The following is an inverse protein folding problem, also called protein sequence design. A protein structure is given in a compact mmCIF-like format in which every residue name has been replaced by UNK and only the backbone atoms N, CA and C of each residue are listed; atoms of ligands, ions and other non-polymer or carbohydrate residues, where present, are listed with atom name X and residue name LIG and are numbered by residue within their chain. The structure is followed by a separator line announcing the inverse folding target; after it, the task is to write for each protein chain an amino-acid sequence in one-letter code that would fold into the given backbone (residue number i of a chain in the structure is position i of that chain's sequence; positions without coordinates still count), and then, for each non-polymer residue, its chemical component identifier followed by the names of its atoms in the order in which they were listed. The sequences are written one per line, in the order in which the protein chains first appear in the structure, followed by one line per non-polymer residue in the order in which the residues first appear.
data_IF_517403711161
#
_entry.id   IF_517403711161
#
_cell.length_a   1.000
_cell.length_b   1.000
_cell.length_c   1.000
_cell.angle_alpha   90.00
_cell.angle_beta   90.00
_cell.angle_gamma   90.00
#
_symmetry.space_group_name_H-M   'P 1'
#
loop_
_entity.id
_entity.type
_entity.pdbx_description
1 polymer ?
#
# COMPACT_ATOMS: atom_id res chain seq x y z
N UNK A 1 9.96 -19.25 18.04
CA UNK A 1 8.57 -18.73 18.88
C UNK A 1 9.26 -17.06 19.29
N UNK A 2 9.12 -15.83 17.97
CA UNK A 2 9.57 -14.45 18.22
C UNK A 2 8.87 -13.75 19.81
N UNK A 3 10.11 -13.77 20.57
CA UNK A 3 9.49 -13.73 22.69
C UNK A 3 9.19 -12.15 22.50
N UNK A 4 9.14 -11.25 21.17
CA UNK A 4 9.45 -10.00 21.45
C UNK A 4 8.40 -9.19 20.74
N UNK A 5 6.92 -9.39 20.68
CA UNK A 5 6.00 -8.99 20.41
C UNK A 5 5.92 -7.50 20.73
N UNK A 6 5.07 -6.59 20.09
CA UNK A 6 5.10 -5.15 19.83
C UNK A 6 5.12 -4.39 21.60
N UNK A 7 4.00 -5.67 21.79
CA UNK A 7 3.29 -4.81 23.63
C UNK A 7 4.81 -5.43 24.09
N UNK A 8 5.52 -6.36 23.86
CA UNK A 8 6.71 -6.48 25.30
C UNK A 8 7.61 -5.12 24.42
N UNK A 9 7.93 -4.97 23.18
CA UNK A 9 9.03 -3.51 23.10
C UNK A 9 8.27 -2.62 23.60
N UNK A 10 6.84 -2.59 23.56
CA UNK A 10 6.14 -1.13 24.10
C UNK A 10 6.09 -0.86 25.46
N UNK A 11 6.02 -1.93 26.46
CA UNK A 11 6.32 -1.97 28.16
C UNK A 11 8.03 -1.54 28.12
N UNK A 12 8.82 -1.46 26.87
CA UNK A 12 10.08 -1.33 27.50
C UNK A 12 10.72 -0.39 26.37
N UNK A 13 9.68 0.21 25.91
CA UNK A 13 10.50 1.50 25.59
C UNK A 13 11.34 2.61 25.99
N UNK A 14 11.65 2.66 26.89
CA UNK A 14 12.50 3.63 27.59
C UNK A 14 13.68 2.60 28.04
N UNK A 15 13.96 1.65 28.09
CA UNK A 15 15.08 0.03 28.44
C UNK A 15 15.89 0.63 27.34
N UNK A 16 17.45 1.09 27.35
CA UNK A 16 18.20 0.96 26.49
C UNK A 16 18.72 0.30 25.23
N UNK A 17 18.32 -1.00 26.05
CA UNK A 17 18.63 -2.15 24.95
C UNK A 17 17.18 -2.51 24.12
N UNK A 18 16.44 -1.90 24.38
CA UNK A 18 14.74 -2.14 23.53
C UNK A 18 14.03 -1.36 22.87
N UNK A 19 15.03 0.27 23.07
CA UNK A 19 14.71 1.34 22.53
C UNK A 19 14.54 1.50 21.06
N UNK A 20 15.76 0.98 20.68
CA UNK A 20 15.85 1.04 19.16
C UNK A 20 15.00 -0.90 18.93
N UNK A 21 14.87 -1.49 18.82
CA UNK A 21 14.08 -2.62 18.98
C UNK A 21 12.28 -2.24 18.72
N UNK A 22 12.11 -1.20 19.87
CA UNK A 22 10.66 -0.65 19.81
C UNK A 22 10.68 0.34 19.19
N UNK A 23 11.73 1.35 18.56
CA UNK A 23 11.56 2.20 17.23
C UNK A 23 11.17 1.54 15.79
N UNK A 24 12.09 0.27 15.88
CA UNK A 24 11.72 -0.09 14.26
C UNK A 24 10.34 -0.79 14.29
N UNK A 25 9.86 -1.10 15.15
CA UNK A 25 8.56 -2.24 15.56
C UNK A 25 7.41 -1.21 15.48
N UNK A 26 7.14 0.36 15.60
CA UNK A 26 6.97 1.21 15.59
C UNK A 26 6.78 1.90 14.44
N UNK A 27 7.60 2.63 14.03
CA UNK A 27 7.95 3.24 12.79
C UNK A 27 7.40 1.87 11.56
N UNK A 28 7.79 0.78 11.12
CA UNK A 28 7.30 0.01 10.53
C UNK A 28 5.71 -0.43 10.85
N UNK A 29 5.20 -0.20 11.37
CA UNK A 29 3.13 0.27 12.02
C UNK A 29 2.97 1.48 11.11
N UNK A 30 3.78 2.78 11.70
CA UNK A 30 3.40 3.76 10.87
C UNK A 30 3.36 4.18 9.32
N UNK A 31 4.92 3.30 8.87
CA UNK A 31 4.72 3.13 7.54
C UNK A 31 3.58 2.21 7.00
N UNK A 32 3.24 1.05 7.37
CA UNK A 32 2.62 0.35 7.18
C UNK A 32 1.31 1.11 6.95
N UNK A 33 0.66 1.70 8.05
CA UNK A 33 -0.43 2.70 7.84
C UNK A 33 -0.86 3.70 6.72
N UNK A 34 0.87 4.11 6.87
CA UNK A 34 0.90 5.19 5.49
C UNK A 34 0.61 4.32 4.34
N UNK A 35 1.12 3.45 3.68
CA UNK A 35 1.19 3.11 2.51
C UNK A 35 -0.30 2.38 2.27
N UNK A 36 -0.77 2.31 3.50
CA UNK A 36 -2.37 1.80 3.79
C UNK A 36 -3.57 2.76 3.50
N UNK A 37 -3.07 4.01 4.21
CA UNK A 37 -4.27 5.21 3.78
C UNK A 37 -3.57 5.55 2.26
N UNK A 38 -2.14 5.31 1.90
CA UNK A 38 -2.28 6.07 0.43
C UNK A 38 -3.03 5.50 -0.81
N UNK A 39 -2.82 4.03 -0.21
CA UNK A 39 -3.46 3.29 -1.49
C UNK A 39 -4.70 3.46 -1.45
N UNK A 40 -5.57 3.97 -0.39
CA UNK A 40 -7.06 4.23 -0.30
C UNK A 40 -7.37 5.21 -1.09
N UNK A 41 -7.05 6.55 -0.49
CA UNK A 41 -6.54 7.60 -1.24
C UNK A 41 -6.50 7.70 -2.33
N UNK A 42 -5.53 7.32 -3.01
CA UNK A 42 -5.73 6.70 -5.03
C UNK A 42 -6.27 5.83 -5.60
N UNK A 43 -7.06 4.72 -4.82
CA UNK A 43 -7.82 4.04 -5.20
C UNK A 43 -9.10 4.61 -5.19
N UNK A 44 -9.62 5.80 -4.34
CA UNK A 44 -10.75 6.60 -4.38
C UNK A 44 -10.57 7.97 -5.22
N UNK A 45 -9.42 8.15 -5.65
CA UNK A 45 -9.29 9.49 -6.43
C UNK A 45 -9.33 8.47 -8.04
N UNK A 46 -8.77 7.27 -8.16
CA UNK A 46 -9.13 6.57 -9.46
C UNK A 46 -10.08 6.16 -9.61
N UNK A 47 -11.26 5.77 -8.55
CA UNK A 47 -12.47 5.15 -9.20
C UNK A 47 -13.32 6.43 -9.38
N UNK A 48 -12.97 7.70 -8.90
CA UNK A 48 -14.14 8.76 -9.15
C UNK A 48 -13.50 9.56 -10.84
N UNK A 49 -12.31 9.34 -10.43
CA UNK A 49 -12.00 9.90 -12.36
C UNK A 49 -12.43 8.54 -13.46
N UNK A 50 -13.08 7.36 -13.34
CA UNK A 50 -13.46 6.12 -13.74
C UNK A 50 -14.84 6.61 -13.61
N UNK A 51 -15.70 7.19 -12.60
CA UNK A 51 -16.80 7.18 -12.68
C UNK A 51 -16.92 8.67 -13.48
N UNK A 52 -16.25 9.73 -13.48
CA UNK A 52 -16.22 10.53 -14.03
C UNK A 52 -16.32 10.73 -15.48
N UNK A 53 -15.86 9.63 -15.78
CA UNK A 53 -15.90 9.62 -17.54
C UNK A 53 -14.34 10.16 -17.95
N UNK A 54 -13.67 10.70 -16.82
CA UNK A 54 -12.41 11.56 -17.46
C UNK A 54 -11.32 10.21 -17.54
N UNK A 55 -11.57 9.14 -17.76
CA UNK A 55 -10.78 8.23 -18.18
C UNK A 55 -11.56 7.21 -18.73
N UNK A 56 -11.93 6.90 -19.97
CA UNK A 56 -12.26 6.24 -20.73
C UNK A 56 -11.41 4.40 -20.49
N UNK A 57 -12.02 3.73 -19.68
CA UNK A 57 -11.11 2.67 -19.57
C UNK A 57 -11.22 1.64 -20.73
N UNK A 58 -12.60 1.72 -21.31
CA UNK A 58 -12.92 1.16 -22.71
C UNK A 58 -12.04 1.50 -23.61
N UNK A 59 -11.43 2.36 -24.07
CA UNK A 59 -10.85 2.58 -24.90
C UNK A 59 -8.89 2.07 -24.65
N UNK A 60 -8.68 2.22 -23.50
CA UNK A 60 -7.65 1.70 -23.21
C UNK A 60 -7.64 0.07 -23.56
N UNK A 61 -8.91 -1.31 -22.84
CA UNK A 61 -9.33 -2.10 -23.26
C UNK A 61 -8.59 -2.53 -24.33
N UNK A 62 -9.87 -1.90 -25.47
CA UNK A 62 -9.99 -1.81 -26.73
C UNK A 62 -8.93 -2.02 -28.03
N UNK A 63 -7.93 -0.52 -27.14
CA UNK A 63 -6.43 -0.48 -27.68
C UNK A 63 -5.45 -1.67 -27.21
N UNK A 64 -5.87 -1.83 -26.32
CA UNK A 64 -4.59 -3.70 -25.64
C UNK A 64 -5.52 -4.64 -26.66
N UNK A 65 -6.85 -5.00 -26.53
CA UNK A 65 -7.02 -6.45 -27.70
C UNK A 65 -6.82 -5.85 -28.57
N UNK A 66 -6.72 -4.86 -29.72
CA UNK A 66 -6.11 -4.67 -30.68
C UNK A 66 -4.90 -5.16 -31.22
N UNK A 67 -3.65 -4.40 -30.09
CA UNK A 67 -2.56 -5.16 -29.79
C UNK A 67 -2.19 -6.33 -29.99
N UNK A 68 -2.64 -6.92 -28.90
CA UNK A 68 -2.94 -8.56 -28.73
C UNK A 68 -3.20 -8.97 -30.17
N UNK A 69 -3.80 -8.70 -30.70
CA UNK A 69 -4.53 -9.30 -31.85
C UNK A 69 -3.68 -9.15 -32.93
N UNK A 70 -3.09 -8.11 -32.90
CA UNK A 70 -1.66 -7.76 -34.12
C UNK A 70 -0.99 -8.88 -33.45
N UNK A 71 0.00 -9.26 -32.44
CA UNK A 71 0.57 -10.08 -32.17
C UNK A 71 0.77 -11.36 -32.63
N UNK A 72 -0.83 -11.68 -32.40
CA UNK A 72 -1.12 -13.22 -32.42
C UNK A 72 -1.22 -13.80 -33.79
N UNK A 73 -1.68 -12.95 -34.92
CA UNK A 73 -2.06 -13.05 -36.45
C UNK A 73 -0.65 -12.71 -36.88
#
# INVERSE_FOLDING_TARGET
MAYHTYEFLKRRKNDPKWRKAYTSARNKRIIGALVTINIIIWGFVLWKKIESGDIEVNNIIDVLKSKINEFLN
#
